data_IF_333292011042
#
_entry.id   IF_333292011042
#
_cell.length_a   1.000
_cell.length_b   1.000
_cell.length_c   1.000
_cell.angle_alpha   90.00
_cell.angle_beta   90.00
_cell.angle_gamma   90.00
#
_symmetry.space_group_name_H-M   'P 1'
#
loop_
_entity.id
_entity.type
_entity.pdbx_description
1 polymer ?
#
# COMPACT_ATOMS: atom_id res chain seq x y z
N UNK A 1 -4.67 2.17 -5.40
CA UNK A 1 -5.18 2.49 -3.72
C UNK A 1 -6.95 1.43 -3.93
N UNK A 2 -6.67 1.00 -2.90
CA UNK A 2 -7.55 -0.09 -2.96
C UNK A 2 -8.79 0.68 -1.77
N UNK A 3 -10.22 0.45 -2.40
CA UNK A 3 -11.19 0.63 -1.71
C UNK A 3 -12.28 -0.47 -1.95
N UNK A 4 -12.53 -0.98 -0.54
CA UNK A 4 -12.60 -2.59 -0.52
C UNK A 4 -14.56 -2.11 -0.57
N UNK A 5 -14.90 -0.70 -0.47
CA UNK A 5 -16.61 -0.63 -0.82
C UNK A 5 -16.82 -1.13 -2.49
N UNK A 6 -15.98 -0.67 -3.56
CA UNK A 6 -15.91 -0.83 -4.75
C UNK A 6 -15.30 -2.00 -5.61
N UNK A 7 -14.24 -2.63 -4.56
CA UNK A 7 -13.41 -3.78 -4.93
C UNK A 7 -13.85 -4.98 -4.22
N UNK A 8 -13.74 -6.48 -5.03
CA UNK A 8 -14.15 -7.22 -4.72
C UNK A 8 -13.02 -7.85 -4.02
N UNK A 9 -13.33 -8.01 -2.58
CA UNK A 9 -12.37 -8.83 -1.41
C UNK A 9 -12.68 -9.98 -1.18
N UNK A 10 -11.66 -11.11 -1.44
CA UNK A 10 -11.99 -12.12 -0.26
C UNK A 10 -12.66 -11.79 1.08
N UNK A 11 -13.34 -12.51 1.77
CA UNK A 11 -13.99 -13.03 2.79
C UNK A 11 -13.05 -13.78 3.91
N UNK A 12 -12.62 -13.31 5.33
CA UNK A 12 -11.63 -14.47 5.99
C UNK A 12 -12.55 -15.41 6.81
N UNK A 13 -12.65 -16.35 6.59
CA UNK A 13 -12.93 -17.48 7.47
C UNK A 13 -13.36 -17.07 8.72
N UNK A 14 -15.03 -17.46 8.78
CA UNK A 14 -15.58 -16.72 10.45
C UNK A 14 -15.41 -17.66 11.77
N UNK A 15 -13.94 -18.45 11.38
CA UNK A 15 -13.43 -19.30 12.68
C UNK A 15 -12.52 -18.31 13.07
N UNK A 16 -12.02 -17.48 12.50
CA UNK A 16 -10.55 -16.90 13.03
C UNK A 16 -11.16 -15.61 13.36
N UNK A 17 -10.76 -15.89 14.74
CA UNK A 17 -10.76 -14.67 15.75
C UNK A 17 -9.88 -13.70 15.85
N UNK A 18 -10.16 -12.20 15.61
CA UNK A 18 -9.15 -11.16 15.74
C UNK A 18 -9.20 -10.65 17.24
N UNK A 19 -8.51 -10.97 18.01
CA UNK A 19 -8.76 -10.46 19.56
C UNK A 19 -8.12 -8.84 19.63
N UNK A 20 -7.54 -8.38 18.90
CA UNK A 20 -6.88 -7.21 18.38
C UNK A 20 -7.32 -6.01 17.31
N UNK A 21 -8.23 -5.13 17.97
CA UNK A 21 -8.91 -4.17 16.76
C UNK A 21 -7.71 -3.18 16.26
N UNK A 22 -6.39 -2.95 17.02
CA UNK A 22 -5.42 -2.99 16.05
C UNK A 22 -4.70 -4.04 14.83
N UNK A 23 -5.08 -5.17 14.56
CA UNK A 23 -4.80 -5.99 13.00
C UNK A 23 -5.43 -5.42 12.28
N UNK A 24 -6.87 -4.26 12.20
CA UNK A 24 -7.47 -3.48 10.94
C UNK A 24 -7.01 -2.44 10.90
N UNK A 25 -7.31 -2.86 9.11
CA UNK A 25 -7.17 -1.67 8.50
C UNK A 25 -7.94 -0.42 8.20
N UNK A 26 -7.00 0.42 8.53
CA UNK A 26 -7.90 1.98 8.19
C UNK A 26 -7.29 2.78 7.15
N UNK A 27 -7.76 4.03 6.97
CA UNK A 27 -7.52 4.82 5.88
C UNK A 27 -6.55 5.42 6.03
N UNK A 28 -5.65 5.41 4.63
CA UNK A 28 -3.77 5.88 5.24
C UNK A 28 -3.40 4.65 4.98
N UNK A 29 -4.04 3.60 5.71
CA UNK A 29 -2.92 2.78 6.24
C UNK A 29 -2.34 1.71 4.22
N UNK A 30 -0.96 1.74 4.37
CA UNK A 30 -0.57 1.28 3.45
C UNK A 30 -0.15 -0.15 3.75
N UNK A 31 -0.73 -0.72 2.47
CA UNK A 31 -0.38 -2.74 2.27
C UNK A 31 0.61 -2.84 1.45
N UNK A 32 1.98 -3.61 1.75
CA UNK A 32 3.25 -3.93 1.07
C UNK A 32 3.10 -5.59 0.70
N UNK A 33 3.29 -5.83 -0.35
CA UNK A 33 3.47 -7.16 -0.82
C UNK A 33 4.80 -7.27 -0.21
N UNK A 34 5.55 -8.64 0.34
CA UNK A 34 6.28 -9.33 1.26
C UNK A 34 7.08 -9.88 -0.03
N UNK A 35 6.51 -10.53 -0.41
CA UNK A 35 6.93 -11.75 -1.83
C UNK A 35 6.24 -11.71 -3.16
N UNK A 36 7.02 -11.82 -4.25
CA UNK A 36 6.27 -12.11 -5.86
C UNK A 36 7.86 -12.98 -6.51
N UNK A 37 7.03 -13.65 -7.21
CA UNK A 37 7.87 -14.15 -8.09
C UNK A 37 8.88 -13.36 -9.22
N UNK A 38 8.39 -11.75 -9.40
CA UNK A 38 9.44 -11.08 -10.15
C UNK A 38 9.72 -9.37 -8.96
N UNK A 39 10.31 -8.44 -9.95
CA UNK A 39 10.75 -7.50 -9.23
C UNK A 39 9.18 -6.68 -8.66
N UNK A 40 8.00 -7.33 -8.49
CA UNK A 40 6.82 -6.41 -7.99
C UNK A 40 6.65 -6.80 -6.76
N UNK A 41 7.71 -7.42 -5.63
CA UNK A 41 7.82 -7.57 -4.44
C UNK A 41 8.28 -6.03 -4.53
N UNK A 42 7.32 -5.47 -2.77
CA UNK A 42 7.70 -4.36 -2.32
C UNK A 42 6.55 -3.12 -3.00
N UNK A 43 5.93 -3.65 -3.80
CA UNK A 43 4.75 -2.84 -4.53
C UNK A 43 3.31 -2.89 -3.42
N UNK A 44 2.81 -1.81 -3.47
CA UNK A 44 2.51 -1.45 -2.21
C UNK A 44 0.77 -0.76 -2.78
N UNK A 45 -0.23 -1.01 -1.75
CA UNK A 45 -1.47 -0.22 -2.01
C UNK A 45 -2.34 0.45 -0.81
N UNK A 46 -2.49 1.57 -1.03
CA UNK A 46 -2.77 2.27 0.03
C UNK A 46 -4.66 2.19 0.40
N UNK A 47 -4.95 2.14 1.61
CA UNK A 47 -6.30 1.66 1.78
C UNK A 47 -7.27 2.99 1.86
N UNK A 48 -8.66 3.44 1.69
CA UNK A 48 -9.41 3.96 1.22
C UNK A 48 -10.42 3.61 1.37
N UNK A 49 -11.46 4.19 2.42
CA UNK A 49 -12.66 4.12 2.85
C UNK A 49 -13.13 3.11 3.16
N UNK A 50 -12.17 2.01 3.97
CA UNK A 50 -11.98 1.14 4.50
C UNK A 50 -12.57 1.24 6.26
N UNK A 51 -12.86 1.96 6.87
CA UNK A 51 -13.35 2.67 8.16
C UNK A 51 -14.19 1.67 8.24
N UNK A 52 -15.61 1.41 7.29
CA UNK A 52 -16.68 0.90 8.13
C UNK A 52 -16.30 -1.05 7.64
N UNK A 53 -15.39 -1.07 7.55
CA UNK A 53 -15.34 -2.79 7.24
C UNK A 53 -13.92 -3.14 8.43
N UNK A 54 -14.37 -4.14 8.53
CA UNK A 54 -13.19 -5.16 9.70
C UNK A 54 -12.30 -5.77 8.30
N UNK A 55 -11.50 -4.88 7.68
CA UNK A 55 -10.04 -5.38 6.95
C UNK A 55 -9.04 -5.51 7.65
N UNK A 56 -8.37 -6.99 7.21
CA UNK A 56 -7.10 -7.25 7.73
C UNK A 56 -5.98 -7.27 6.15
N UNK A 57 -4.47 -7.25 6.47
CA UNK A 57 -4.33 -7.25 5.84
C UNK A 57 -3.75 -9.26 5.40
N UNK A 58 -3.50 -9.63 4.24
CA UNK A 58 -3.38 -10.33 3.49
C UNK A 58 -1.67 -10.95 4.32
N UNK A 59 -2.09 -12.77 4.16
CA UNK A 59 -0.70 -13.48 4.70
C UNK A 59 0.64 -12.89 3.88
N UNK A 60 1.00 -12.66 2.94
CA UNK A 60 1.98 -12.52 2.21
C UNK A 60 1.99 -10.76 1.97
N UNK A 61 1.52 -10.09 2.89
CA UNK A 61 2.08 -8.72 3.00
C UNK A 61 2.23 -8.02 4.13
N UNK A 62 2.76 -6.91 3.78
CA UNK A 62 3.38 -5.80 5.35
C UNK A 62 2.31 -4.94 6.04
N UNK A 63 1.18 -4.87 6.71
CA UNK A 63 0.82 -3.52 7.03
C UNK A 63 1.39 -2.43 7.53
N UNK A 64 1.62 -1.49 7.14
CA UNK A 64 2.47 0.07 7.94
C UNK A 64 1.19 1.17 7.80
N UNK A 65 1.44 1.74 8.87
CA UNK A 65 0.73 2.67 9.65
C UNK A 65 1.14 3.98 9.90
N UNK A 66 1.42 5.24 8.79
CA UNK A 66 1.89 6.06 9.06
C UNK A 66 1.47 7.08 10.45
N UNK A 67 2.64 7.29 11.39
CA UNK A 67 2.44 7.79 12.52
C UNK A 67 1.94 9.05 12.64
N UNK A 68 2.58 10.09 11.25
CA UNK A 68 1.92 11.19 10.70
C UNK A 68 1.11 11.24 9.75
N UNK A 69 -0.72 11.71 9.88
CA UNK A 69 -1.32 12.39 8.83
C UNK A 69 -0.78 12.36 7.31
N UNK A 70 -0.52 11.90 6.51
CA UNK A 70 -0.49 11.80 4.91
C UNK A 70 -1.78 12.17 4.29
N UNK A 71 -1.39 12.80 3.19
CA UNK A 71 -2.67 13.39 2.81
C UNK A 71 -3.26 11.96 1.48
N UNK A 72 -4.28 11.82 1.13
CA UNK A 72 -4.42 10.32 0.33
C UNK A 72 -3.99 10.01 -0.82
N UNK A 73 -4.16 9.14 -0.98
CA UNK A 73 -3.27 8.92 -2.59
C UNK A 73 -1.58 9.60 -2.59
N UNK A 74 -1.04 10.36 -1.71
CA UNK A 74 0.01 10.27 -1.91
C UNK A 74 1.13 9.33 -1.70
N UNK A 75 0.87 8.65 -0.56
CA UNK A 75 1.68 7.96 0.36
C UNK A 75 1.92 6.54 -0.85
N UNK A 76 0.15 6.13 -1.25
CA UNK A 76 0.54 5.12 -1.88
C UNK A 76 1.23 5.10 -3.76
N UNK A 77 1.22 6.24 -4.33
CA UNK A 77 2.07 6.28 -5.01
C UNK A 77 3.38 6.59 -4.90
N UNK A 78 3.89 7.43 -4.09
CA UNK A 78 5.06 7.65 -3.84
C UNK A 78 5.64 6.51 -3.41
N UNK A 79 5.65 5.52 -2.89
CA UNK A 79 6.07 4.35 -2.74
C UNK A 79 6.18 3.04 -3.54
N UNK A 80 5.27 3.13 -4.56
CA UNK A 80 5.18 2.52 -6.14
C UNK A 80 6.08 3.58 -7.01
N UNK A 81 6.63 4.59 -6.68
CA UNK A 81 7.40 4.98 -7.74
C UNK A 81 8.75 4.10 -7.52
N UNK A 82 9.39 4.52 -9.20
CA UNK A 82 10.96 4.03 -9.09
C UNK A 82 11.79 4.82 -7.80
N UNK A 83 11.76 5.80 -7.71
CA UNK A 83 12.57 6.46 -6.60
C UNK A 83 12.38 5.66 -4.88
N UNK A 84 11.53 5.45 -4.79
CA UNK A 84 11.04 4.53 -3.84
C UNK A 84 11.52 3.17 -4.02
N UNK A 85 10.87 2.17 -5.32
CA UNK A 85 11.63 1.18 -5.31
C UNK A 85 12.57 0.87 -5.49
N UNK A 86 13.96 2.11 -5.86
CA UNK A 86 15.26 1.95 -6.20
C UNK A 86 15.94 1.36 -4.33
N UNK A 87 15.38 1.87 -3.36
CA UNK A 87 16.14 1.29 -2.19
C UNK A 87 15.62 0.18 -1.41
N UNK A 88 14.60 -0.84 -2.36
CA UNK A 88 14.15 -2.07 -2.04
C UNK A 88 14.97 -2.80 -2.94
N UNK A 89 15.56 -2.59 -4.26
CA UNK A 89 16.14 -3.31 -4.37
C UNK A 89 17.70 -4.07 -4.13
N UNK A 90 18.45 -3.69 -3.13
CA UNK A 90 19.21 -4.04 -2.47
C UNK A 90 19.48 -4.91 -1.33
N UNK A 91 17.93 -4.56 -0.86
CA UNK A 91 17.29 -4.82 0.05
C UNK A 91 16.39 -6.47 0.13
N UNK A 92 16.21 -7.00 -0.99
CA UNK A 92 15.34 -8.02 -1.53
C UNK A 92 16.34 -9.21 -1.86
N UNK A 93 15.92 -10.04 -1.14
CA UNK A 93 16.20 -11.55 -0.79
C UNK A 93 15.41 -12.92 -1.64
N UNK A 94 16.57 -13.70 -2.10
CA UNK A 94 15.94 -14.80 -3.01
C UNK A 94 15.99 -14.60 -4.59
N UNK A 95 15.85 -16.22 -5.02
CA UNK A 95 16.57 -16.35 -6.47
C UNK A 95 15.03 -16.61 -7.28
N UNK A 96 14.32 -17.62 -6.69
CA UNK A 96 13.30 -18.20 -7.25
C UNK A 96 11.99 -16.96 -6.53
N UNK A 97 11.65 -16.62 -5.28
CA UNK A 97 10.71 -16.32 -5.04
C UNK A 97 11.28 -15.15 -4.06
N UNK A 98 11.16 -13.64 -4.69
CA UNK A 98 11.95 -12.53 -4.02
C UNK A 98 10.94 -11.99 -2.82
N UNK A 99 11.61 -11.64 -1.77
CA UNK A 99 11.36 -11.17 -1.05
C UNK A 99 11.79 -10.11 -0.06
N UNK A 100 11.13 -9.31 1.18
CA UNK A 100 11.47 -8.15 1.70
C UNK A 100 10.74 -8.47 2.71
N UNK A 101 11.78 -8.11 4.08
CA UNK A 101 11.36 -8.51 5.52
C UNK A 101 10.91 -7.13 6.02
N UNK A 102 10.17 -6.93 7.37
CA UNK A 102 10.12 -6.15 7.89
C UNK A 102 11.26 -5.23 8.35
N UNK A 103 12.32 -5.79 8.78
CA UNK A 103 13.20 -5.37 9.12
C UNK A 103 14.17 -4.46 8.34
N UNK A 104 13.79 -5.00 6.98
CA UNK A 104 14.62 -4.44 6.12
C UNK A 104 13.56 -2.94 5.33
N UNK A 105 12.55 -2.97 5.67
CA UNK A 105 11.72 -2.14 5.23
C UNK A 105 11.98 -0.48 6.28
N UNK A 106 12.18 -1.05 7.52
CA UNK A 106 12.74 -0.09 8.46
C UNK A 106 13.93 0.83 7.72
N UNK A 107 14.81 0.02 7.26
CA UNK A 107 16.32 0.76 6.49
C UNK A 107 15.92 1.73 5.50
N UNK A 108 14.62 1.75 4.94
CA UNK A 108 14.62 2.90 3.70
C UNK A 108 14.00 4.21 4.03
N UNK A 109 14.01 5.23 3.65
CA UNK A 109 14.05 6.40 4.20
C UNK A 109 12.13 6.88 2.68
N UNK A 110 11.24 7.63 3.80
CA UNK A 110 10.49 8.33 2.61
C UNK A 110 10.36 9.50 3.00
N UNK A 111 10.40 10.15 1.27
CA UNK A 111 10.79 11.72 1.59
C UNK A 111 8.92 12.24 1.14
N UNK A 112 8.93 13.31 1.95
CA UNK A 112 7.18 13.77 1.47
C UNK A 112 7.42 15.69 2.02
N UNK A 113 7.05 16.32 0.81
CA UNK A 113 6.45 17.56 1.06
C UNK A 113 5.99 17.93 2.54
N UNK A 114 6.43 18.55 3.19
CA UNK A 114 5.85 19.40 4.69
C UNK A 114 4.39 19.63 4.23
N UNK A 115 3.93 20.45 3.21
CA UNK A 115 2.78 20.74 3.01
C UNK A 115 2.07 20.23 2.39
N UNK A 116 0.60 20.25 3.61
CA UNK A 116 -0.23 18.64 3.32
C UNK A 116 -1.00 19.56 2.02
N UNK A 117 -1.15 20.80 1.45
CA UNK A 117 -1.66 20.90 0.31
C UNK A 117 -1.28 20.41 -0.73
N UNK A 118 0.42 20.44 -0.90
CA UNK A 118 1.47 19.94 -2.07
C UNK A 118 1.34 18.43 -2.13
N UNK A 119 0.83 17.47 -0.80
CA UNK A 119 0.73 16.35 -0.87
C UNK A 119 -0.17 16.07 -1.53
N UNK A 120 -1.55 17.04 -1.33
CA UNK A 120 -3.20 16.48 -1.93
C UNK A 120 -2.91 17.06 -3.26
N UNK A 121 -1.98 17.78 -3.66
CA UNK A 121 -2.11 17.90 -5.04
C UNK A 121 -1.55 17.26 -6.04
N UNK A 122 -0.66 16.74 -5.61
CA UNK A 122 0.35 15.41 -6.02
C UNK A 122 -0.74 14.14 -5.82
N UNK A 123 -0.68 13.63 -4.44
CA UNK A 123 -2.18 13.07 -4.84
C UNK A 123 -2.87 12.54 -5.69
N UNK A 124 -3.87 13.59 -5.76
CA UNK A 124 -4.82 14.01 -6.48
C UNK A 124 -4.53 13.71 -8.27
N UNK A 125 -3.06 14.60 -8.50
CA UNK A 125 -2.77 14.13 -9.75
C UNK A 125 -2.79 13.03 -10.01
N UNK A 126 -1.96 11.88 -9.52
CA UNK A 126 -1.74 10.70 -9.89
C UNK A 126 -3.14 9.97 -10.16
N UNK A 127 -4.23 10.28 -8.65
CA UNK A 127 -5.21 9.82 -8.52
C UNK A 127 -6.05 9.86 -10.14
N UNK A 128 -6.54 11.06 -10.51
CA UNK A 128 -7.01 11.09 -11.49
C UNK A 128 -6.25 10.83 -12.81
N UNK A 129 -5.15 10.73 -13.27
CA UNK A 129 -4.29 10.23 -14.16
C UNK A 129 -4.72 8.57 -14.33
N UNK A 130 -4.61 7.70 -12.78
CA UNK A 130 -4.65 6.24 -12.84
C UNK A 130 -5.91 5.90 -13.11
N UNK A 131 -7.26 6.94 -12.86
CA UNK A 131 -8.62 6.67 -13.74
C UNK A 131 -8.94 6.90 -14.84
N UNK A 132 -7.59 7.95 -15.57
CA UNK A 132 -7.83 7.90 -17.06
C UNK A 132 -7.46 6.84 -17.88
N UNK A 133 -5.85 6.18 -17.06
CA UNK A 133 -5.83 4.77 -17.41
C UNK A 133 -6.86 3.89 -17.48
N UNK A 134 -7.05 3.60 -17.04
CA UNK A 134 -8.15 2.56 -16.10
C UNK A 134 -9.31 2.66 -16.50
N UNK A 135 -10.07 3.78 -17.41
CA UNK A 135 -11.40 4.10 -18.40
C UNK A 135 -10.34 3.25 -19.83
N UNK A 136 -9.51 4.16 -20.18
CA UNK A 136 -9.20 3.79 -21.40
C UNK A 136 -8.77 2.40 -22.01
N UNK A 137 -8.53 1.12 -20.74
CA UNK A 137 -8.18 -0.01 -21.01
C UNK A 137 -9.23 -0.81 -20.71
N UNK A 138 -10.41 -0.33 -20.26
CA UNK A 138 -11.96 -0.92 -20.46
C UNK A 138 -12.66 -0.79 -21.52
N UNK A 139 -12.09 0.22 -22.91
CA UNK A 139 -12.45 0.41 -24.23
C UNK A 139 -11.91 -0.93 -25.04
#
# INVERSE_FOLDING_TARGET
MLNPTIEKIPFVNKDIKFDDKSCFLQDGDIVIADAAEDLTVGKCTEISNGCNQKLVAGLHTIPCRPKNKIEEGFLGFYLNSKAYHNQLLPLIQGTKVSSISKSSLKETWVTFPFSSNEQKKIGRFFLTLNNLITLHQRE
#
